data_IF_078845072329
#
_entry.id   IF_078845072329
#
_cell.length_a   1.000
_cell.length_b   1.000
_cell.length_c   1.000
_cell.angle_alpha   90.00
_cell.angle_beta   90.00
_cell.angle_gamma   90.00
#
_symmetry.space_group_name_H-M   'P 1'
#
loop_
_entity.id
_entity.type
_entity.pdbx_description
1 polymer ?
#
# COMPACT_ATOMS: atom_id res chain seq x y z
N UNK A 1 18.52 8.59 -8.31
CA UNK A 1 17.32 7.85 -8.57
C UNK A 1 16.29 8.26 -9.12
N UNK A 2 15.22 7.81 -9.71
CA UNK A 2 14.38 8.21 -10.62
C UNK A 2 12.81 8.18 -10.10
N UNK A 3 12.10 9.47 -9.79
CA UNK A 3 11.12 9.13 -9.03
C UNK A 3 9.67 8.26 -10.09
N UNK A 4 9.04 7.55 -9.38
CA UNK A 4 8.14 6.76 -9.56
C UNK A 4 6.84 7.28 -9.37
N UNK A 5 5.92 7.40 -10.33
CA UNK A 5 4.59 7.96 -10.33
C UNK A 5 3.68 6.73 -10.21
N UNK A 6 3.10 6.70 -9.05
CA UNK A 6 1.97 5.74 -8.80
C UNK A 6 0.50 6.29 -8.54
N UNK A 7 -0.84 5.62 -9.20
CA UNK A 7 -1.71 6.90 -9.27
C UNK A 7 -2.92 5.78 -8.62
N UNK A 8 -3.33 6.78 -7.52
CA UNK A 8 -4.49 6.17 -6.50
C UNK A 8 -5.85 6.27 -6.66
N UNK A 9 -6.44 4.59 -7.58
CA UNK A 9 -7.29 4.85 -7.60
C UNK A 9 -8.18 3.34 -8.45
N UNK A 10 -9.58 2.94 -8.54
CA UNK A 10 -9.94 1.79 -8.40
C UNK A 10 -10.74 1.66 -9.76
N UNK A 11 -10.92 2.69 -10.41
CA UNK A 11 -11.71 2.25 -11.41
C UNK A 11 -10.89 1.85 -12.56
N UNK A 12 -11.43 0.75 -12.85
CA UNK A 12 -11.43 -0.29 -14.49
C UNK A 12 -11.07 -0.02 -15.45
N UNK A 13 -11.96 1.29 -15.88
CA UNK A 13 -11.76 1.65 -17.34
C UNK A 13 -9.98 2.97 -17.55
N UNK A 14 -10.39 3.61 -16.11
CA UNK A 14 -9.01 4.39 -15.97
C UNK A 14 -8.21 3.87 -15.79
N UNK A 15 -7.99 2.96 -14.87
CA UNK A 15 -7.02 1.65 -14.60
C UNK A 15 -6.02 1.57 -15.83
N UNK A 16 -6.96 0.62 -16.84
CA UNK A 16 -7.01 0.26 -18.19
C UNK A 16 -6.38 1.38 -18.76
N UNK A 17 -6.79 2.77 -19.58
CA UNK A 17 -6.04 3.41 -20.12
C UNK A 17 -4.65 3.83 -19.40
N UNK A 18 -4.79 3.92 -18.25
CA UNK A 18 -3.01 4.75 -17.56
C UNK A 18 -2.21 3.46 -17.19
N UNK A 19 -2.53 2.16 -17.77
CA UNK A 19 -1.54 1.18 -17.23
C UNK A 19 -0.87 1.28 -18.66
N UNK A 20 -1.27 1.35 -20.05
CA UNK A 20 -0.40 1.76 -21.37
C UNK A 20 0.54 2.96 -21.43
N UNK A 21 0.31 3.76 -20.06
CA UNK A 21 1.14 5.29 -20.07
C UNK A 21 2.62 5.12 -19.16
N UNK A 22 3.42 5.36 -20.08
CA UNK A 22 4.91 5.64 -19.61
C UNK A 22 5.45 6.16 -18.54
N UNK A 23 4.57 6.68 -18.00
CA UNK A 23 4.78 8.41 -16.88
C UNK A 23 3.76 7.99 -15.73
N UNK A 24 3.01 6.43 -15.58
CA UNK A 24 2.53 6.08 -14.37
C UNK A 24 3.41 4.40 -14.32
N UNK A 25 4.09 3.96 -13.40
CA UNK A 25 4.73 3.52 -12.62
C UNK A 25 4.95 2.43 -11.91
N UNK A 26 2.76 2.72 -11.56
CA UNK A 26 2.01 1.41 -10.64
C UNK A 26 0.86 2.38 -9.94
N UNK A 27 0.01 1.38 -9.39
CA UNK A 27 -1.22 1.90 -8.80
C UNK A 27 -1.09 1.65 -7.31
N UNK A 28 -2.41 1.94 -6.53
CA UNK A 28 -2.54 2.23 -5.27
C UNK A 28 -4.42 1.87 -5.51
N UNK A 29 -4.59 1.18 -4.38
CA UNK A 29 -6.25 1.29 -3.95
C UNK A 29 -6.61 1.35 -2.55
N UNK A 30 -7.84 1.09 -2.56
CA UNK A 30 -8.49 0.88 -0.61
C UNK A 30 -9.47 0.56 -1.13
N UNK A 31 -10.19 0.07 0.08
CA UNK A 31 -11.90 -0.49 -0.08
C UNK A 31 -12.50 0.55 -0.27
N UNK A 32 -12.49 1.54 0.09
CA UNK A 32 -13.66 3.02 -0.22
C UNK A 32 -13.48 2.85 -1.74
N UNK A 33 -12.20 3.32 -2.36
CA UNK A 33 -11.91 3.58 -3.90
C UNK A 33 -12.71 2.16 -4.48
N UNK A 34 -12.60 1.35 -4.41
CA UNK A 34 -12.77 -0.20 -4.92
C UNK A 34 -14.76 -0.34 -4.87
N UNK A 35 -14.85 0.30 -3.49
CA UNK A 35 -16.43 0.37 -3.56
C UNK A 35 -17.17 1.59 -4.39
N UNK A 36 -16.68 2.64 -4.16
CA UNK A 36 -17.13 3.70 -5.37
C UNK A 36 -16.82 3.18 -6.80
N UNK A 37 -15.94 2.53 -7.40
CA UNK A 37 -16.03 2.02 -8.64
C UNK A 37 -16.43 0.93 -8.64
N UNK A 38 -17.95 0.84 -7.61
CA UNK A 38 -19.16 -0.08 -7.91
C UNK A 38 -18.20 -1.47 -7.53
N UNK A 39 -17.41 -1.53 -7.20
CA UNK A 39 -17.21 -3.59 -6.56
C UNK A 39 -18.34 -3.99 -5.78
N UNK A 40 -18.66 -4.95 -5.88
CA UNK A 40 -19.72 -5.63 -5.05
C UNK A 40 -19.12 -6.67 -4.51
N UNK A 41 -17.73 -7.17 -5.04
CA UNK A 41 -17.27 -8.04 -3.96
C UNK A 41 -15.59 -7.71 -4.46
N UNK A 42 -14.52 -7.60 -3.12
CA UNK A 42 -13.35 -7.24 -2.84
C UNK A 42 -12.70 -7.61 -3.98
N UNK A 43 -12.32 -9.11 -3.50
CA UNK A 43 -11.37 -10.19 -4.55
C UNK A 43 -11.64 -9.85 -5.92
N UNK A 44 -12.87 -10.51 -6.18
CA UNK A 44 -13.32 -10.16 -7.74
C UNK A 44 -12.86 -9.17 -8.44
N UNK A 45 -13.12 -8.08 -8.20
CA UNK A 45 -12.86 -6.66 -8.57
C UNK A 45 -11.32 -6.76 -8.73
N UNK A 46 -10.84 -7.26 -7.48
CA UNK A 46 -9.36 -6.66 -7.46
C UNK A 46 -8.58 -8.18 -8.72
N UNK A 47 -8.94 -8.96 -8.68
CA UNK A 47 -8.92 -10.21 -9.53
C UNK A 47 -9.14 -9.50 -11.19
N UNK A 48 -10.38 -9.12 -11.31
CA UNK A 48 -10.33 -8.29 -12.83
C UNK A 48 -9.70 -6.89 -13.06
N UNK A 49 -8.98 -5.86 -12.12
CA UNK A 49 -8.42 -5.42 -12.16
C UNK A 49 -6.71 -5.90 -13.07
N UNK A 50 -6.95 -6.93 -12.03
CA UNK A 50 -5.10 -7.79 -12.44
C UNK A 50 -5.06 -8.70 -13.72
N UNK A 51 -6.52 -8.91 -14.55
CA UNK A 51 -6.30 -9.50 -15.62
C UNK A 51 -5.90 -8.34 -16.75
N UNK A 52 -6.37 -6.80 -16.16
CA UNK A 52 -5.20 -5.85 -17.15
C UNK A 52 -3.87 -5.24 -16.63
N UNK A 53 -3.56 -5.25 -15.35
CA UNK A 53 -2.72 -4.46 -14.83
C UNK A 53 -1.72 -5.85 -14.55
N UNK A 54 -0.90 -6.64 -15.23
CA UNK A 54 -0.26 -7.32 -15.19
C UNK A 54 1.39 -7.15 -15.27
N UNK A 55 2.10 -6.01 -15.25
CA UNK A 55 3.00 -5.74 -15.39
C UNK A 55 3.49 -4.72 -14.09
N UNK A 56 2.63 -3.48 -14.21
CA UNK A 56 2.92 -2.79 -12.93
C UNK A 56 2.53 -3.07 -11.45
N UNK A 57 3.10 -2.41 -10.52
CA UNK A 57 2.84 -2.97 -9.05
C UNK A 57 1.93 -2.08 -9.09
N UNK A 58 0.63 -3.09 -8.32
CA UNK A 58 -0.53 -2.61 -7.44
C UNK A 58 -0.63 -3.05 -6.30
N UNK A 59 -1.50 -2.16 -5.70
CA UNK A 59 -1.29 -2.34 -4.19
C UNK A 59 -2.83 -2.49 -3.73
N UNK A 60 -2.95 -3.44 -3.11
CA UNK A 60 -4.78 -3.97 -2.55
C UNK A 60 -4.79 -3.94 -0.97
N UNK A 61 -5.69 -3.43 -0.35
CA UNK A 61 -5.51 -3.21 1.52
C UNK A 61 -6.07 -4.51 2.03
N UNK A 62 -5.58 -4.36 3.34
CA UNK A 62 -6.60 -5.63 3.93
C UNK A 62 -7.31 -4.64 4.73
N UNK A 63 -8.48 -5.13 5.40
CA UNK A 63 -9.99 -4.10 5.70
C UNK A 63 -9.94 -4.95 7.40
N UNK A 64 -9.06 -6.15 7.61
CA UNK A 64 -9.59 -6.33 9.19
C UNK A 64 -8.62 -5.56 10.24
N UNK A 65 -9.06 -5.76 11.34
CA UNK A 65 -8.96 -4.64 12.33
C UNK A 65 -7.71 -5.38 13.21
N UNK A 66 -8.13 -6.58 13.22
CA UNK A 66 -7.07 -7.44 13.95
C UNK A 66 -6.35 -8.21 13.72
N UNK A 67 -4.98 -8.36 14.10
CA UNK A 67 -4.01 -8.73 13.64
C UNK A 67 -3.77 -10.28 12.76
N UNK A 68 -3.79 -10.71 13.74
CA UNK A 68 -4.16 -12.23 13.05
C UNK A 68 -5.15 -12.34 11.28
N UNK A 69 -6.32 -11.75 11.63
CA UNK A 69 -7.18 -11.61 10.78
C UNK A 69 -6.93 -10.56 9.24
N UNK A 70 -5.81 -9.93 9.80
CA UNK A 70 -4.80 -9.01 8.81
C UNK A 70 -3.80 -9.99 8.04
N UNK A 71 -2.98 -11.02 8.96
CA UNK A 71 -2.55 -11.94 8.40
C UNK A 71 -3.08 -12.71 7.71
N UNK A 72 -4.22 -13.56 7.50
CA UNK A 72 -4.64 -14.55 6.86
C UNK A 72 -5.47 -13.43 5.22
N UNK A 73 -5.61 -12.14 5.73
CA UNK A 73 -6.07 -11.44 4.33
C UNK A 73 -4.92 -11.16 3.61
N UNK A 74 -3.64 -10.72 4.33
CA UNK A 74 -2.82 -10.54 3.35
C UNK A 74 -1.90 -11.58 2.73
N UNK A 75 -1.95 -12.83 3.31
CA UNK A 75 -1.47 -14.31 2.58
C UNK A 75 -2.54 -14.11 1.35
N UNK A 76 -3.91 -14.45 1.42
CA UNK A 76 -5.03 -14.18 0.79
C UNK A 76 -4.80 -13.43 -1.01
N UNK A 77 -4.44 -11.75 -0.57
CA UNK A 77 -4.28 -10.86 -1.06
C UNK A 77 -2.84 -10.88 -1.95
N UNK A 78 -1.57 -11.50 -1.10
CA UNK A 78 -0.45 -11.92 -2.31
C UNK A 78 -0.52 -13.07 -2.75
N UNK A 79 -1.33 -13.62 -2.95
CA UNK A 79 -1.73 -14.90 -3.46
C UNK A 79 -2.62 -14.37 -4.89
N UNK A 80 -2.92 -13.22 -5.20
CA UNK A 80 -3.87 -12.88 -6.14
C UNK A 80 -2.75 -12.60 -7.63
N UNK A 81 -1.50 -12.71 -7.49
CA UNK A 81 -0.52 -12.23 -8.73
C UNK A 81 0.54 -11.34 -8.15
N UNK A 82 1.43 -12.06 -9.14
CA UNK A 82 3.16 -11.23 -8.57
C UNK A 82 3.38 -10.22 -9.09
N UNK A 83 2.58 -8.96 -9.03
CA UNK A 83 2.47 -7.86 -9.21
C UNK A 83 2.01 -6.68 -8.13
N UNK A 84 1.49 -7.95 -6.90
CA UNK A 84 0.78 -7.68 -6.24
C UNK A 84 1.43 -6.42 -4.79
N UNK A 85 1.31 -5.95 -4.36
CA UNK A 85 1.49 -5.20 -3.03
C UNK A 85 0.59 -5.26 -2.18
N UNK A 86 0.75 -6.04 -0.77
CA UNK A 86 -0.07 -6.43 0.08
C UNK A 86 -0.42 -4.46 0.85
N UNK A 87 -1.45 -4.15 1.24
CA UNK A 87 -1.35 -2.56 2.06
C UNK A 87 -1.69 -2.84 3.30
N UNK A 88 -1.07 -2.83 4.15
CA UNK A 88 -0.95 -2.84 5.61
C UNK A 88 -1.46 -0.85 5.88
N UNK A 89 -2.31 -0.77 7.20
CA UNK A 89 -2.10 0.06 7.73
C UNK A 89 -1.00 0.28 9.05
N UNK A 90 -0.42 1.33 9.30
CA UNK A 90 0.78 0.96 10.44
C UNK A 90 -0.07 0.91 11.62
N UNK A 91 -0.86 1.17 11.86
CA UNK A 91 -1.88 0.94 13.36
C UNK A 91 -3.30 0.60 13.19
N UNK A 92 -3.43 -0.40 13.44
CA UNK A 92 -5.37 -0.61 13.56
C UNK A 92 -6.40 0.59 13.82
N UNK A 93 -7.63 0.49 14.19
CA UNK A 93 -8.66 1.15 14.08
C UNK A 93 -8.52 1.61 15.94
N UNK A 94 -7.95 0.91 16.89
CA UNK A 94 -7.22 0.61 18.42
C UNK A 94 -6.42 1.53 18.39
N UNK A 95 -5.16 2.22 17.54
CA UNK A 95 -4.12 2.85 17.43
C UNK A 95 -2.81 1.76 18.03
N UNK A 96 -3.16 0.07 17.34
CA UNK A 96 -1.94 -0.39 17.87
C UNK A 96 -1.23 -0.88 16.77
N UNK A 97 0.23 -0.67 16.95
CA UNK A 97 1.31 -0.82 15.85
C UNK A 97 1.11 -2.06 15.16
N UNK A 98 1.23 -1.85 13.67
CA UNK A 98 1.12 -3.51 13.10
C UNK A 98 2.36 -4.31 12.71
N UNK A 99 3.04 -3.54 13.58
CA UNK A 99 4.82 -4.13 13.21
C UNK A 99 5.49 -5.33 12.73
N UNK A 100 4.45 -6.26 13.91
CA UNK A 100 4.17 -8.14 14.01
C UNK A 100 4.19 -8.78 12.35
N UNK A 101 2.60 -8.10 11.70
CA UNK A 101 2.14 -8.42 10.66
C UNK A 101 3.24 -8.22 9.36
N UNK A 102 3.97 -6.83 9.58
CA UNK A 102 4.56 -5.78 8.78
C UNK A 102 6.22 -7.07 8.61
N UNK A 103 6.21 -7.29 10.16
CA UNK A 103 7.52 -8.36 9.62
C UNK A 103 7.50 -9.75 9.62
N UNK A 104 6.30 -10.13 9.86
CA UNK A 104 6.26 -11.62 9.30
C UNK A 104 5.83 -11.77 7.76
N UNK A 105 5.21 -10.84 7.26
CA UNK A 105 5.00 -10.89 5.95
C UNK A 105 6.39 -10.32 4.99
N UNK A 106 7.22 -9.67 5.20
CA UNK A 106 8.18 -9.11 4.58
C UNK A 106 9.09 -9.84 5.25
N UNK A 107 9.41 -10.47 5.98
CA UNK A 107 10.41 -11.77 6.44
C UNK A 107 9.95 -13.02 5.00
N UNK A 108 8.91 -13.11 4.78
CA UNK A 108 8.39 -14.32 3.65
C UNK A 108 8.43 -13.67 2.61
N UNK A 109 9.00 -12.93 2.12
CA UNK A 109 9.06 -11.80 0.91
C UNK A 109 8.08 -11.22 0.15
N UNK A 110 6.98 -11.41 0.93
CA UNK A 110 5.82 -10.62 0.41
C UNK A 110 5.93 -8.83 0.45
N UNK A 111 5.58 -8.52 -1.28
CA UNK A 111 5.62 -7.08 -1.11
C UNK A 111 4.80 -6.32 -0.19
N UNK A 112 4.90 -4.99 0.34
CA UNK A 112 4.25 -4.68 1.06
C UNK A 112 4.27 -2.96 0.63
N UNK A 113 3.27 -2.35 1.08
CA UNK A 113 2.77 -0.57 1.19
C UNK A 113 1.93 -0.29 2.14
N UNK A 114 3.31 -0.22 3.30
CA UNK A 114 2.71 0.47 4.47
C UNK A 114 2.03 1.77 4.63
N UNK A 115 0.92 2.06 4.56
CA UNK A 115 0.02 3.14 4.59
C UNK A 115 -0.54 3.49 5.98
N UNK A 116 -1.28 5.17 5.61
CA UNK A 116 -1.67 6.03 6.67
C UNK A 116 -0.57 6.45 8.02
N UNK A 117 0.69 6.69 7.26
CA UNK A 117 2.30 7.10 7.90
C UNK A 117 2.08 8.78 8.06
N UNK A 118 1.75 8.96 9.55
CA UNK A 118 1.78 10.87 9.44
C UNK A 118 2.91 11.31 10.49
N UNK A 119 3.90 10.54 10.98
CA UNK A 119 5.06 11.09 11.72
C UNK A 119 6.25 10.15 11.21
N UNK A 120 7.37 10.95 11.42
CA UNK A 120 8.43 10.14 11.51
C UNK A 120 8.79 9.01 11.98
N UNK A 121 8.51 9.34 13.57
CA UNK A 121 8.21 7.61 14.34
C UNK A 121 7.47 6.50 13.86
N UNK A 122 6.38 6.37 13.18
CA UNK A 122 5.80 5.37 12.54
C UNK A 122 6.92 5.10 11.70
N UNK A 123 7.26 5.85 10.88
CA UNK A 123 7.87 5.58 9.54
C UNK A 123 9.42 4.48 9.78
N UNK A 124 9.96 5.02 11.12
CA UNK A 124 11.21 4.42 11.57
C UNK A 124 10.88 3.31 12.46
N UNK A 125 9.48 2.93 12.76
CA UNK A 125 9.21 1.95 13.76
C UNK A 125 9.03 1.08 12.39
N UNK A 126 8.36 1.23 11.51
CA UNK A 126 8.40 0.66 10.22
C UNK A 126 9.80 -0.05 9.42
N UNK A 127 9.90 0.74 9.25
CA UNK A 127 11.80 0.32 8.81
C UNK A 127 12.82 -0.61 9.67
N UNK A 128 12.41 -0.34 10.55
CA UNK A 128 13.39 -1.53 11.49
C UNK A 128 12.45 -2.51 11.74
N UNK A 129 11.31 -2.91 11.31
CA UNK A 129 10.53 -4.18 10.85
C UNK A 129 10.51 -4.52 9.63
N UNK A 130 10.93 -3.96 8.44
CA UNK A 130 11.11 -4.36 7.39
C UNK A 130 12.40 -5.43 6.81
N UNK A 131 12.37 -6.44 6.12
CA UNK A 131 13.29 -7.32 5.73
C UNK A 131 13.44 -6.34 4.45
N UNK A 132 15.09 -5.76 4.66
CA UNK A 132 15.63 -5.47 3.57
C UNK A 132 15.99 -5.82 2.08
N UNK A 133 15.38 -6.99 2.47
CA UNK A 133 15.86 -7.44 1.10
C UNK A 133 14.18 -8.01 0.15
N UNK A 134 13.14 -7.48 0.99
CA UNK A 134 11.53 -7.65 0.73
C UNK A 134 11.52 -6.13 -0.21
N UNK A 135 11.18 -6.09 -1.26
CA UNK A 135 10.41 -4.69 -1.63
C UNK A 135 9.40 -4.05 -1.31
N UNK A 136 9.33 -2.85 -0.69
CA UNK A 136 8.49 -2.54 0.39
C UNK A 136 8.23 -0.96 0.26
N UNK A 137 7.13 -0.32 0.91
CA UNK A 137 6.46 0.86 0.64
C UNK A 137 5.99 1.68 1.56
N UNK A 138 6.47 2.67 1.96
CA UNK A 138 6.20 3.34 3.17
C UNK A 138 5.51 4.84 2.84
N UNK A 139 4.56 4.70 2.65
CA UNK A 139 3.16 5.84 2.23
C UNK A 139 3.05 6.51 3.22
N UNK A 140 3.62 8.17 3.22
CA UNK A 140 3.66 9.07 4.58
C UNK A 140 2.22 9.98 3.51
N UNK A 141 0.91 10.07 4.54
CA UNK A 141 -0.23 10.88 3.97
C UNK A 141 0.32 12.42 3.87
N UNK A 142 0.87 12.78 2.89
CA UNK A 142 1.40 14.00 2.48
C UNK A 142 0.10 14.92 2.39
N UNK A 143 -0.76 14.43 1.65
CA UNK A 143 -1.96 15.57 0.92
C UNK A 143 -2.69 15.62 1.89
N UNK A 144 -3.41 14.39 2.94
CA UNK A 144 -3.75 14.33 4.03
C UNK A 144 -3.60 15.57 5.34
N UNK A 145 -2.01 15.36 5.56
CA UNK A 145 -1.00 16.43 6.30
C UNK A 145 -1.63 17.79 5.97
N UNK A 146 -1.41 18.00 4.34
CA UNK A 146 -1.89 19.51 3.65
C UNK A 146 -2.90 19.92 4.47
N UNK A 147 -4.01 19.03 3.83
CA UNK A 147 -5.18 19.28 4.46
C UNK A 147 -5.58 19.83 5.44
N UNK A 148 -4.55 19.58 6.77
CA UNK A 148 -4.73 19.66 7.87
C UNK A 148 -4.00 21.36 8.10
N UNK A 149 -3.29 22.03 7.29
CA UNK A 149 -2.24 23.04 7.25
C UNK A 149 -0.79 22.57 7.75
N UNK A 150 -0.55 21.31 7.77
CA UNK A 150 0.72 20.50 7.95
C UNK A 150 1.55 20.63 6.76
N UNK A 151 3.12 20.67 7.49
CA UNK A 151 3.90 20.73 6.19
C UNK A 151 4.20 19.27 6.48
N UNK A 152 4.43 18.27 5.23
CA UNK A 152 4.82 17.10 5.54
C UNK A 152 6.24 16.88 4.82
N UNK A 153 6.86 17.59 4.34
CA UNK A 153 8.27 17.75 3.51
C UNK A 153 9.41 17.62 4.64
N UNK A 154 9.56 17.61 6.07
CA UNK A 154 9.79 17.49 7.27
C UNK A 154 9.99 15.95 7.44
N UNK A 155 8.88 15.11 7.22
CA UNK A 155 8.71 13.64 7.56
C UNK A 155 9.69 13.12 6.19
N UNK A 156 9.22 13.26 4.83
CA UNK A 156 9.91 12.99 4.07
C UNK A 156 11.75 12.81 4.17
N UNK A 157 12.36 13.86 4.13
CA UNK A 157 13.44 14.20 4.46
C UNK A 157 14.43 13.42 5.15
N UNK A 158 13.72 13.82 6.53
CA UNK A 158 13.92 12.40 7.84
C UNK A 158 13.99 11.15 7.44
N UNK A 159 12.54 10.60 6.75
CA UNK A 159 12.36 9.32 6.27
C UNK A 159 13.61 8.81 5.12
N UNK A 160 13.98 9.52 4.15
CA UNK A 160 14.12 9.48 3.01
C UNK A 160 15.93 8.72 3.58
N UNK A 161 16.36 9.68 4.70
CA UNK A 161 17.64 9.43 5.64
C UNK A 161 17.93 7.74 6.34
N UNK A 162 16.59 7.16 6.06
CA UNK A 162 16.34 5.86 6.65
C UNK A 162 16.75 4.56 5.40
N UNK A 163 16.89 4.94 4.58
CA UNK A 163 17.34 3.94 3.36
C UNK A 163 18.62 4.02 2.53
#
# INVERSE_FOLDING_TARGET
>A
MKTKIFCDIADYKTIKSYNNKSLVDGFTTNPSLMRLAGAKNYKDYSLKILKICKKKPISFEVFADNLNDMLKQAYEINSWGKNVYVKIPVVNSKGIFTGSVIKELSDKGIKLNITAVYTFTQAKKIYKNLNKKTKSIISIFAGRMADKGKDPLPIFKKSISLT
#
